data_IF_946585387171
#
_entry.id   IF_946585387171
#
_cell.length_a   1.000
_cell.length_b   1.000
_cell.length_c   1.000
_cell.angle_alpha   90.00
_cell.angle_beta   90.00
_cell.angle_gamma   90.00
#
_symmetry.space_group_name_H-M   'P 1'
#
loop_
_entity.id
_entity.type
_entity.pdbx_description
1 polymer ?
#
# COMPACT_ATOMS: atom_id res chain seq x y z
N UNK A 1 27.04 11.95 -13.90
CA UNK A 1 25.95 11.33 -14.22
C UNK A 1 25.38 11.70 -13.06
N UNK A 2 23.53 11.66 -13.92
CA UNK A 2 22.61 12.64 -12.76
C UNK A 2 21.75 11.48 -12.80
N UNK A 3 21.54 11.03 -11.25
CA UNK A 3 20.57 10.62 -11.00
C UNK A 3 19.31 10.96 -10.16
N UNK A 4 18.44 10.26 -10.62
CA UNK A 4 16.65 10.78 -10.12
C UNK A 4 16.00 10.25 -9.60
N UNK A 5 15.68 10.36 -8.30
CA UNK A 5 15.02 9.40 -7.08
C UNK A 5 13.49 10.42 -6.47
N UNK A 6 13.09 11.06 -7.84
CA UNK A 6 11.47 11.82 -7.01
C UNK A 6 10.50 10.70 -6.35
N UNK A 7 10.40 9.99 -7.03
CA UNK A 7 9.00 9.06 -6.61
C UNK A 7 9.08 7.82 -7.47
N UNK A 8 7.58 7.14 -7.22
CA UNK A 8 7.48 5.51 -7.94
C UNK A 8 5.87 6.16 -8.86
N UNK A 9 5.22 5.44 -9.73
CA UNK A 9 4.24 5.42 -10.06
C UNK A 9 3.81 4.11 -10.26
N UNK A 10 2.56 4.15 -9.92
CA UNK A 10 1.48 2.69 -10.11
C UNK A 10 1.53 2.71 -11.72
N UNK A 11 1.78 1.10 -11.91
CA UNK A 11 1.68 0.62 -13.17
C UNK A 11 0.48 -0.07 -13.39
N UNK A 12 -0.50 0.63 -13.77
CA UNK A 12 -1.71 0.71 -14.23
C UNK A 12 -2.50 0.84 -14.88
N UNK A 13 -2.24 1.70 -16.21
CA UNK A 13 -2.97 2.42 -16.99
C UNK A 13 -2.97 1.40 -18.28
N UNK A 14 -2.75 -0.05 -18.59
CA UNK A 14 -2.56 -1.02 -19.45
C UNK A 14 -3.64 -2.05 -18.79
N UNK A 15 -4.29 -1.72 -17.40
CA UNK A 15 -4.80 -3.00 -16.84
C UNK A 15 -6.28 -3.09 -17.64
N UNK A 16 -6.85 -2.08 -17.87
CA UNK A 16 -8.20 -1.93 -18.66
C UNK A 16 -9.28 -1.16 -17.10
N UNK A 17 -8.39 -1.15 -15.93
CA UNK A 17 -9.09 -0.84 -14.87
C UNK A 17 -10.42 0.23 -15.06
N UNK A 18 -10.46 0.58 -16.49
CA UNK A 18 -11.60 2.19 -16.75
C UNK A 18 -12.94 1.15 -16.98
N UNK A 19 -13.27 0.32 -17.58
CA UNK A 19 -13.93 -0.69 -17.96
C UNK A 19 -14.92 -1.37 -16.99
N UNK A 20 -13.93 -1.51 -16.03
CA UNK A 20 -14.63 -2.26 -14.45
C UNK A 20 -14.82 -0.75 -13.64
N UNK A 21 -14.67 0.01 -13.58
CA UNK A 21 -14.89 1.54 -13.04
C UNK A 21 -14.27 1.45 -11.95
N UNK A 22 -12.48 1.03 -11.67
CA UNK A 22 -12.12 1.00 -10.68
C UNK A 22 -11.30 2.67 -10.59
N UNK A 23 -11.41 3.16 -8.91
CA UNK A 23 -11.06 4.49 -8.69
C UNK A 23 -9.60 4.39 -8.67
N UNK A 24 -9.24 5.15 -9.46
CA UNK A 24 -7.27 5.69 -8.94
C UNK A 24 -7.08 6.74 -8.26
N UNK A 25 -6.30 7.09 -7.70
CA UNK A 25 -5.73 8.26 -7.79
C UNK A 25 -5.05 9.00 -8.39
N UNK A 26 -4.99 10.12 -8.04
CA UNK A 26 -3.69 11.30 -9.01
C UNK A 26 -2.22 10.81 -9.93
N UNK A 27 -2.05 9.67 -8.68
CA UNK A 27 -0.45 8.82 -8.60
C UNK A 27 -0.64 7.46 -9.53
N UNK A 28 -2.05 7.09 -10.09
CA UNK A 28 -2.57 5.99 -10.75
C UNK A 28 -2.92 4.73 -9.84
N UNK A 29 -2.66 5.00 -8.28
CA UNK A 29 -2.95 4.03 -7.41
C UNK A 29 -4.38 3.73 -7.09
N UNK A 30 -4.90 2.24 -7.32
CA UNK A 30 -6.44 1.80 -6.20
C UNK A 30 -6.79 2.55 -5.69
N UNK A 31 -7.47 3.38 -5.48
CA UNK A 31 -8.31 3.83 -4.10
C UNK A 31 -9.10 2.46 -3.05
N UNK A 32 -8.59 2.06 -2.33
CA UNK A 32 -9.56 0.65 -1.44
C UNK A 32 -9.32 1.48 -0.04
N UNK A 33 -10.25 0.29 0.16
CA UNK A 33 -10.35 0.05 2.10
C UNK A 33 -9.46 -1.01 2.13
N UNK A 34 -8.44 -0.64 2.89
CA UNK A 34 -7.07 -1.73 2.57
C UNK A 34 -7.16 -2.60 1.58
N UNK A 35 -6.91 -3.70 1.17
CA UNK A 35 -7.02 -4.36 0.23
C UNK A 35 -8.01 -4.48 -1.34
N UNK A 36 -9.16 -4.17 -0.36
CA UNK A 36 -10.80 -3.94 -1.17
C UNK A 36 -10.86 -2.71 -2.22
N UNK A 37 -11.03 -3.23 -2.98
CA UNK A 37 -11.55 -1.65 -3.99
C UNK A 37 -12.72 -1.08 -4.11
N UNK A 38 -12.35 0.50 -3.80
CA UNK A 38 -13.86 0.81 -2.89
C UNK A 38 -15.27 0.78 -4.23
N UNK A 39 -14.59 1.31 -5.41
CA UNK A 39 -15.74 1.17 -6.68
C UNK A 39 -16.40 -0.48 -6.99
N UNK A 40 -15.19 -1.08 -6.96
CA UNK A 40 -15.33 -2.30 -7.55
C UNK A 40 -15.11 -3.95 -6.67
N UNK A 41 -15.83 -3.97 -5.78
CA UNK A 41 -15.62 -4.76 -4.38
C UNK A 41 -15.37 -5.75 -4.81
N UNK A 42 -15.12 -6.60 -5.97
CA UNK A 42 -14.74 -8.31 -6.36
C UNK A 42 -13.16 -8.04 -7.03
N UNK A 43 -12.16 -6.70 -7.02
CA UNK A 43 -11.20 -5.96 -7.39
C UNK A 43 -10.63 -5.93 -6.08
N UNK A 44 -9.23 -6.24 -6.13
CA UNK A 44 -7.80 -6.41 -4.94
C UNK A 44 -6.97 -6.03 -5.28
N UNK A 45 -6.33 -4.95 -4.33
CA UNK A 45 -4.84 -4.03 -4.76
C UNK A 45 -3.84 -4.49 -3.43
N UNK A 46 -2.66 -5.00 -3.92
CA UNK A 46 -1.99 -5.18 -2.93
C UNK A 46 -0.53 -4.21 -3.07
N UNK A 47 -0.18 -3.86 -1.91
CA UNK A 47 0.79 -3.54 -2.11
C UNK A 47 1.44 -2.09 -2.64
N UNK A 48 2.87 -1.74 -3.46
CA UNK A 48 2.73 -0.06 -4.47
C UNK A 48 1.51 0.36 -4.90
N UNK A 49 0.48 -0.57 -5.22
CA UNK A 49 -0.28 -0.22 -6.37
C UNK A 49 -1.64 0.47 -5.59
N UNK A 50 -1.63 -0.14 -3.96
CA UNK A 50 -2.52 0.68 -3.29
C UNK A 50 -2.50 1.78 -2.47
N UNK A 51 -3.17 2.68 -2.91
CA UNK A 51 -3.18 4.10 -2.23
C UNK A 51 -3.07 4.23 -0.98
N UNK A 52 -2.19 5.38 -0.31
CA UNK A 52 -2.20 5.27 1.39
C UNK A 52 -1.70 4.34 1.76
N UNK A 53 -1.21 3.01 1.40
CA UNK A 53 -0.26 2.14 1.94
C UNK A 53 1.31 2.47 1.28
N UNK A 54 1.92 1.82 2.62
CA UNK A 54 3.60 1.75 2.89
C UNK A 54 4.16 0.71 1.54
N UNK A 55 5.12 1.28 0.77
CA UNK A 55 5.75 0.88 -0.50
C UNK A 55 6.95 -0.21 0.14
N UNK A 56 6.40 -1.08 0.60
CA UNK A 56 7.31 -1.90 1.39
C UNK A 56 7.19 -3.11 1.09
N UNK A 57 8.04 -4.40 0.89
CA UNK A 57 8.16 -5.84 0.52
C UNK A 57 7.19 -6.24 1.66
N UNK A 58 7.93 -6.26 2.82
CA UNK A 58 7.21 -6.69 4.12
C UNK A 58 5.76 -6.92 4.01
N UNK A 59 5.00 -5.38 4.07
CA UNK A 59 3.97 -4.80 3.68
C UNK A 59 3.03 -5.72 2.79
N UNK A 60 3.27 -5.66 1.92
CA UNK A 60 3.30 -6.50 0.39
C UNK A 60 2.73 -8.32 0.51
N UNK A 61 3.91 -8.45 1.43
CA UNK A 61 3.76 -9.66 1.51
C UNK A 61 2.09 -10.43 2.51
N UNK A 62 2.35 -9.46 3.59
CA UNK A 62 1.37 -9.64 4.72
C UNK A 62 0.07 -9.11 4.14
N UNK A 63 -0.01 -8.10 3.43
CA UNK A 63 -1.14 -7.90 2.78
C UNK A 63 -1.59 -8.50 1.80
N UNK A 64 -0.79 -9.32 0.90
CA UNK A 64 -1.27 -10.50 0.12
C UNK A 64 -2.04 -12.16 1.19
N UNK A 65 -1.26 -12.27 2.21
CA UNK A 65 -1.49 -13.29 2.88
C UNK A 65 -2.83 -13.19 3.85
N UNK A 66 -2.58 -12.23 4.64
CA UNK A 66 -4.00 -11.64 4.70
C UNK A 66 -5.50 -12.00 4.24
N UNK A 67 -5.27 -11.53 3.08
CA UNK A 67 -6.63 -11.38 1.93
C UNK A 67 -6.46 -13.06 1.89
N UNK A 68 -5.50 -13.59 1.40
CA UNK A 68 -6.15 -14.91 0.44
C UNK A 68 -6.61 -15.56 2.02
N UNK A 69 -6.48 -15.29 3.14
CA UNK A 69 -7.00 -16.08 4.59
C UNK A 69 -8.44 -15.76 4.49
N UNK A 70 -8.39 -14.10 4.00
CA UNK A 70 -9.98 -14.33 4.38
C UNK A 70 -11.06 -14.32 3.24
N UNK A 71 -10.59 -14.78 1.80
CA UNK A 71 -11.21 -15.05 0.58
C UNK A 71 -11.35 -16.25 0.76
N UNK A 72 -10.28 -17.54 1.28
CA UNK A 72 -10.26 -18.75 1.37
C UNK A 72 -10.62 -19.71 2.53
N UNK A 73 -10.43 -18.73 3.86
CA UNK A 73 -10.86 -19.60 4.70
C UNK A 73 -11.55 -18.85 5.72
N UNK A 74 -12.34 -18.10 5.16
CA UNK A 74 -13.64 -17.03 5.98
C UNK A 74 -12.72 -16.82 6.90
N UNK A 75 -12.06 -16.53 7.56
CA UNK A 75 -10.89 -15.54 8.48
C UNK A 75 -11.23 -13.93 8.03
N UNK A 76 -11.40 -13.22 9.36
CA UNK A 76 -11.96 -11.62 9.28
C UNK A 76 -10.85 -10.96 9.60
N UNK A 77 -9.82 -10.88 9.64
CA UNK A 77 -8.61 -10.82 10.14
C UNK A 77 -8.24 -9.43 9.03
N UNK A 78 -7.78 -8.46 8.98
CA UNK A 78 -7.42 -7.22 8.38
C UNK A 78 -6.22 -6.66 8.54
N UNK A 79 -5.17 -6.30 7.27
CA UNK A 79 -3.81 -5.96 7.44
C UNK A 79 -3.94 -4.70 7.90
N UNK A 80 -3.15 -4.48 8.68
CA UNK A 80 -2.97 -3.38 9.76
C UNK A 80 -1.47 -2.25 9.32
N UNK A 81 -2.44 -1.42 8.64
CA UNK A 81 -0.93 -0.44 8.39
C UNK A 81 -0.62 0.56 8.48
N UNK A 82 -0.91 0.50 10.42
CA UNK A 82 -0.05 1.36 11.38
C UNK A 82 1.39 0.89 12.13
N UNK A 83 1.86 1.64 12.33
CA UNK A 83 3.43 0.83 13.13
C UNK A 83 4.36 -0.23 12.07
N UNK A 84 4.11 0.53 11.51
CA UNK A 84 5.16 -0.42 9.97
C UNK A 84 7.11 -0.09 10.29
N UNK A 85 7.64 -1.05 11.16
CA UNK A 85 9.02 -1.01 10.83
C UNK A 85 9.42 -0.34 9.28
N UNK A 86 9.91 0.74 9.40
CA UNK A 86 10.72 1.25 7.98
C UNK A 86 12.29 1.25 8.17
N UNK A 87 13.16 1.13 6.94
CA UNK A 87 15.10 1.04 7.52
C UNK A 87 14.87 2.12 6.14
N UNK A 88 16.16 3.07 6.40
CA UNK A 88 16.97 3.16 5.49
C UNK A 88 18.30 3.15 4.76
N UNK A 89 18.24 2.45 4.35
CA UNK A 89 19.99 1.87 4.01
C UNK A 89 21.04 3.08 3.49
N UNK A 90 22.15 4.22 4.30
CA UNK A 90 22.45 4.86 4.07
C UNK A 90 23.51 3.96 4.54
N UNK A 91 25.09 4.93 4.60
CA UNK A 91 26.21 4.68 5.28
C UNK A 91 26.31 4.76 6.82
N UNK A 92 25.43 5.71 7.48
CA UNK A 92 24.69 5.08 8.47
C UNK A 92 23.16 4.89 8.50
N UNK A 93 23.08 3.68 9.29
CA UNK A 93 21.67 3.06 9.00
C UNK A 93 20.28 3.60 9.87
N UNK A 94 18.79 3.72 9.36
CA UNK A 94 18.35 4.55 10.29
C UNK A 94 17.27 3.85 10.06
N UNK A 95 16.45 3.99 11.40
CA UNK A 95 15.26 3.09 11.36
C UNK A 95 14.11 3.47 11.86
N UNK A 96 13.00 3.57 11.79
CA UNK A 96 11.71 3.96 12.47
C UNK A 96 10.21 3.08 12.83
N UNK A 97 9.68 3.14 13.73
CA UNK A 97 8.25 2.59 13.62
C UNK A 97 7.46 3.29 14.44
N UNK A 98 6.12 3.83 13.76
CA UNK A 98 5.22 4.42 14.60
C UNK A 98 5.32 6.22 13.82
N UNK A 99 4.63 6.94 14.92
CA UNK A 99 4.82 8.28 14.41
C UNK A 99 5.62 8.96 15.01
N UNK A 100 5.61 10.10 13.83
CA UNK A 100 6.96 10.81 14.42
C UNK A 100 6.55 11.57 15.73
N UNK A 101 7.15 12.77 16.44
CA UNK A 101 6.86 13.42 17.85
C UNK A 101 6.04 14.47 17.23
N UNK A 102 5.91 15.34 16.43
CA UNK A 102 4.87 15.99 15.65
C UNK A 102 3.81 15.42 15.03
N UNK A 103 3.67 14.38 14.11
CA UNK A 103 2.75 13.68 14.12
C UNK A 103 1.27 13.10 15.41
N UNK A 104 2.52 12.69 16.73
CA UNK A 104 1.40 12.49 17.72
C UNK A 104 0.93 13.54 18.70
N UNK A 105 1.95 14.42 19.19
CA UNK A 105 1.03 16.17 19.64
C UNK A 105 -0.34 16.49 18.57
N UNK A 106 -0.39 16.47 17.48
CA UNK A 106 -1.52 16.57 16.62
C UNK A 106 -2.37 15.43 16.50
N UNK A 107 -2.51 14.30 17.04
CA UNK A 107 -3.76 13.38 17.39
C UNK A 107 -4.51 12.99 18.34
#
# INVERSE_FOLDING_TARGET
QVLLAIGRDAMTDDLGLDIVRVNRAKSGKIIGRREQSVSCPYIYAIGDVLHGSPELTPVAIQGGKVLMRRLFTGNSELTEYDKIPTTVFTPLEYGSCGLSEYAAIQK
#
